data_IF_987620655094
#
_entry.id   IF_987620655094
#
_cell.length_a   1.000
_cell.length_b   1.000
_cell.length_c   1.000
_cell.angle_alpha   90.00
_cell.angle_beta   90.00
_cell.angle_gamma   90.00
#
_symmetry.space_group_name_H-M   'P 1'
#
loop_
_entity.id
_entity.type
_entity.pdbx_description
1 polymer ?
#
# COMPACT_ATOMS: atom_id res chain seq x y z
N UNK A 1 14.77 4.26 13.92
CA UNK A 1 14.60 5.42 13.31
C UNK A 1 12.79 5.56 13.29
N UNK A 2 12.13 6.10 13.37
CA UNK A 2 11.10 6.83 12.62
C UNK A 2 11.06 8.04 11.32
N UNK A 3 11.16 7.19 10.39
CA UNK A 3 10.90 7.94 9.02
C UNK A 3 10.03 9.21 8.93
N UNK A 4 10.38 10.21 9.10
CA UNK A 4 9.63 11.23 9.42
C UNK A 4 8.88 11.27 7.65
N UNK A 5 7.93 11.32 7.86
CA UNK A 5 6.84 11.57 6.30
C UNK A 5 7.13 13.39 5.85
N UNK A 6 8.63 13.72 5.94
CA UNK A 6 8.90 14.98 5.43
C UNK A 6 8.68 15.30 4.18
N UNK A 7 7.29 15.73 3.45
CA UNK A 7 7.11 16.72 2.74
C UNK A 7 8.38 17.40 1.82
N UNK A 8 7.95 17.80 0.57
CA UNK A 8 9.28 18.90 0.56
C UNK A 8 8.92 19.60 0.79
N UNK A 9 9.69 21.14 0.95
CA UNK A 9 9.57 21.79 2.14
C UNK A 9 10.70 23.14 1.82
N UNK A 10 10.42 24.10 1.08
CA UNK A 10 11.60 25.28 1.14
C UNK A 10 11.33 26.08 1.90
N UNK A 11 12.29 27.08 2.96
CA UNK A 11 11.74 27.87 4.08
C UNK A 11 12.90 28.70 3.52
N UNK A 12 12.46 30.20 3.88
CA UNK A 12 13.11 31.77 4.12
C UNK A 12 12.95 32.15 5.53
N UNK A 13 13.83 32.39 6.24
CA UNK A 13 14.06 32.95 7.60
C UNK A 13 14.23 34.27 7.50
N UNK A 14 13.36 35.07 8.23
CA UNK A 14 12.85 36.33 8.73
C UNK A 14 13.40 36.97 10.07
N UNK A 15 14.21 37.65 10.81
CA UNK A 15 13.84 38.38 11.83
C UNK A 15 13.21 39.09 12.20
N UNK A 16 12.55 39.70 11.03
CA UNK A 16 11.37 41.27 11.03
C UNK A 16 10.33 40.66 10.69
N UNK A 17 8.92 41.02 11.15
CA UNK A 17 7.97 40.30 10.16
C UNK A 17 7.67 41.52 8.71
N UNK A 18 8.28 42.74 9.36
CA UNK A 18 7.90 43.52 7.57
C UNK A 18 8.56 42.90 6.85
N UNK A 19 9.98 42.57 7.15
CA UNK A 19 10.64 42.06 5.67
C UNK A 19 10.13 40.83 4.98
N UNK A 20 9.73 39.83 6.20
CA UNK A 20 8.88 38.36 5.78
C UNK A 20 7.46 39.02 4.76
N UNK A 21 6.72 40.03 5.26
CA UNK A 21 5.82 40.61 4.50
C UNK A 21 6.13 41.10 3.36
N UNK A 22 7.23 42.06 3.16
CA UNK A 22 7.93 42.37 1.99
C UNK A 22 8.17 41.42 0.73
N UNK A 23 8.61 40.56 1.23
CA UNK A 23 9.30 39.33 0.53
C UNK A 23 7.65 38.82 0.18
N UNK A 24 7.09 38.40 0.59
CA UNK A 24 5.49 37.85 -0.19
C UNK A 24 5.66 38.47 -1.12
N UNK A 25 5.11 40.31 -0.17
CA UNK A 25 4.56 40.61 -1.88
C UNK A 25 5.69 40.64 -2.73
N UNK A 26 6.54 40.61 -3.05
CA UNK A 26 7.53 40.70 -4.27
C UNK A 26 7.30 38.81 -4.99
N UNK A 27 7.51 38.23 -4.34
CA UNK A 27 6.74 37.03 -4.51
C UNK A 27 5.65 36.53 -5.48
N UNK A 28 4.17 37.22 -4.24
CA UNK A 28 3.09 37.63 -5.44
C UNK A 28 2.97 38.03 -6.42
N UNK A 29 3.85 39.18 -6.65
CA UNK A 29 3.26 39.96 -8.23
C UNK A 29 4.43 39.22 -9.28
N UNK A 30 5.60 38.18 -8.44
CA UNK A 30 6.02 37.24 -9.74
C UNK A 30 4.90 36.01 -9.51
N UNK A 31 3.54 36.14 -9.32
CA UNK A 31 2.49 34.76 -9.53
C UNK A 31 2.93 33.84 -8.45
N UNK A 32 3.79 33.64 -7.25
CA UNK A 32 4.12 32.82 -6.45
C UNK A 32 2.88 33.07 -5.15
N UNK A 33 2.54 31.82 -4.80
CA UNK A 33 1.90 32.29 -3.29
C UNK A 33 2.62 31.19 -2.05
N UNK A 34 3.89 32.19 -1.67
CA UNK A 34 4.19 31.52 -0.48
C UNK A 34 3.15 31.46 0.85
N UNK A 35 3.61 30.66 1.52
CA UNK A 35 3.05 30.62 3.01
C UNK A 35 3.78 31.51 4.11
N UNK A 36 3.21 32.07 4.70
CA UNK A 36 3.73 32.89 6.34
C UNK A 36 3.26 32.41 7.19
N UNK A 37 4.39 31.96 8.30
CA UNK A 37 4.09 31.49 9.71
C UNK A 37 4.89 31.99 10.18
N UNK A 38 4.67 32.00 12.25
CA UNK A 38 5.45 33.12 12.75
C UNK A 38 6.33 31.54 13.75
N UNK A 39 7.31 31.17 14.04
CA UNK A 39 8.06 30.24 14.98
C UNK A 39 9.12 30.68 15.57
N UNK A 40 8.68 31.06 17.02
CA UNK A 40 9.19 31.77 17.73
C UNK A 40 9.34 32.79 17.97
N UNK A 41 11.00 33.66 17.49
CA UNK A 41 11.09 34.72 17.10
C UNK A 41 11.59 35.35 15.63
N UNK A 42 10.99 34.30 15.18
CA UNK A 42 11.39 34.55 13.91
C UNK A 42 9.98 34.24 12.60
N UNK A 43 10.00 34.74 11.55
CA UNK A 43 9.02 34.54 10.51
C UNK A 43 9.51 33.87 9.84
N UNK A 44 8.34 32.97 8.98
CA UNK A 44 9.29 32.27 8.00
C UNK A 44 8.18 31.81 6.47
N UNK A 45 8.72 32.14 5.75
CA UNK A 45 8.16 32.39 4.54
C UNK A 45 8.30 30.78 3.62
N UNK A 46 7.31 30.12 3.25
CA UNK A 46 7.72 28.34 3.01
C UNK A 46 6.65 28.04 1.43
N UNK A 47 7.33 27.26 1.17
CA UNK A 47 6.41 26.46 0.09
C UNK A 47 6.46 24.69 0.44
N UNK A 48 5.43 23.98 0.03
CA UNK A 48 5.43 22.93 0.73
C UNK A 48 4.98 21.93 -0.40
N UNK A 49 4.78 22.29 -1.70
CA UNK A 49 4.74 21.35 -3.08
C UNK A 49 6.09 21.55 -3.96
N UNK A 50 5.80 20.06 -4.99
CA UNK A 50 7.53 20.37 -5.49
C UNK A 50 7.37 21.14 -6.54
N UNK A 51 5.92 20.97 -7.28
CA UNK A 51 6.14 22.22 -8.04
C UNK A 51 6.42 23.17 -7.92
N UNK A 52 5.54 23.85 -6.86
CA UNK A 52 6.17 25.31 -6.22
C UNK A 52 7.53 25.49 -6.21
N UNK A 53 8.61 25.15 -5.34
CA UNK A 53 9.59 24.89 -5.33
C UNK A 53 10.30 24.98 -6.43
N UNK A 54 10.17 24.07 -7.18
CA UNK A 54 10.62 23.80 -8.58
C UNK A 54 10.45 25.18 -9.72
N UNK A 55 9.05 25.35 -9.37
CA UNK A 55 9.35 26.63 -10.28
C UNK A 55 10.35 28.22 -9.68
N UNK A 56 9.83 28.04 -8.81
CA UNK A 56 10.44 28.85 -7.67
C UNK A 56 12.07 29.34 -8.05
N UNK A 57 12.20 27.81 -7.69
CA UNK A 57 14.47 27.79 -7.71
C UNK A 57 14.22 27.71 -9.36
N UNK A 58 13.90 27.38 -10.51
CA UNK A 58 14.12 27.93 -11.77
C UNK A 58 13.60 29.70 -12.24
N UNK A 59 12.69 30.21 -11.16
CA UNK A 59 12.57 31.70 -11.50
C UNK A 59 14.29 32.35 -11.37
N UNK A 60 14.13 31.90 -9.82
CA UNK A 60 15.69 32.39 -9.18
C UNK A 60 16.78 31.84 -9.86
N UNK A 61 16.71 31.14 -10.84
CA UNK A 61 18.22 30.60 -11.63
C UNK A 61 18.91 29.78 -10.57
N UNK A 62 18.67 28.86 -10.08
CA UNK A 62 18.75 27.99 -9.05
C UNK A 62 18.82 26.37 -9.92
N UNK A 63 19.33 26.14 -11.30
CA UNK A 63 18.83 25.44 -12.32
C UNK A 63 19.63 23.81 -11.74
N UNK A 64 20.58 23.91 -11.10
CA UNK A 64 21.25 22.64 -10.30
C UNK A 64 20.47 22.25 -9.30
N UNK A 65 19.54 23.23 -8.44
CA UNK A 65 19.14 22.82 -7.28
C UNK A 65 17.20 22.48 -7.97
N UNK A 66 16.89 22.61 -9.23
CA UNK A 66 15.49 21.76 -9.77
C UNK A 66 15.76 20.76 -10.17
N UNK A 67 17.17 20.39 -10.98
CA UNK A 67 17.47 19.31 -10.95
C UNK A 67 17.64 18.10 -9.73
N UNK A 68 18.20 18.74 -8.81
CA UNK A 68 18.43 17.64 -7.58
C UNK A 68 17.43 17.18 -7.31
N UNK A 69 16.21 18.40 -6.85
CA UNK A 69 14.51 18.56 -6.50
C UNK A 69 14.03 17.14 -7.01
N UNK A 70 13.79 17.04 -8.78
CA UNK A 70 13.30 16.55 -9.46
C UNK A 70 13.79 15.17 -9.18
N UNK A 71 15.31 15.28 -9.59
CA UNK A 71 15.85 13.49 -8.93
C UNK A 71 15.27 12.87 -7.59
N UNK A 72 15.38 13.27 -6.72
CA UNK A 72 14.60 13.33 -5.41
C UNK A 72 13.10 13.04 -5.83
N UNK A 73 12.32 13.89 -6.03
CA UNK A 73 11.07 13.58 -6.10
C UNK A 73 10.59 12.14 -7.07
N UNK A 74 11.64 11.80 -8.81
CA UNK A 74 11.42 10.50 -9.25
C UNK A 74 12.06 9.27 -8.22
N UNK A 75 13.10 9.36 -7.22
CA UNK A 75 13.35 8.10 -6.68
C UNK A 75 12.02 7.72 -5.04
N UNK A 76 11.69 9.18 -5.13
CA UNK A 76 10.62 9.38 -4.01
C UNK A 76 9.06 8.43 -4.48
N UNK A 77 8.81 8.50 -5.62
CA UNK A 77 7.59 8.40 -5.97
C UNK A 77 7.69 6.74 -6.72
N UNK A 78 9.31 6.52 -7.25
CA UNK A 78 8.95 4.84 -7.31
C UNK A 78 9.40 3.84 -6.09
N UNK A 79 10.03 4.79 -4.93
CA UNK A 79 10.13 4.02 -3.66
C UNK A 79 8.11 3.86 -2.97
N UNK A 80 7.58 4.94 -3.31
CA UNK A 80 6.25 4.65 -2.94
C UNK A 80 5.12 4.18 -3.59
N UNK A 81 5.92 3.67 -5.39
CA UNK A 81 4.89 2.44 -5.49
C UNK A 81 5.68 1.16 -5.25
N UNK A 82 6.96 1.24 -5.08
CA UNK A 82 7.39 -0.36 -4.27
C UNK A 82 6.90 -0.64 -3.43
N UNK A 83 6.64 0.46 -2.87
CA UNK A 83 6.21 0.02 -0.77
C UNK A 83 4.82 -0.39 -1.16
N UNK A 84 3.93 0.39 -2.00
CA UNK A 84 2.45 0.05 -2.31
C UNK A 84 2.58 -1.39 -2.95
N UNK A 85 2.86 -1.61 -3.95
CA UNK A 85 3.23 -3.09 -4.39
C UNK A 85 3.66 -4.37 -3.74
N UNK A 86 4.73 -3.92 -3.05
CA UNK A 86 5.02 -4.71 -1.24
C UNK A 86 3.61 -5.47 -0.45
N UNK A 87 2.57 -4.26 -0.35
CA UNK A 87 2.41 -4.15 1.00
C UNK A 87 0.80 -4.69 -0.23
N UNK A 88 0.72 -5.06 -0.94
CA UNK A 88 -0.22 -5.18 -1.40
C UNK A 88 -0.06 -6.95 -1.72
N UNK A 89 0.92 -7.17 -2.12
CA UNK A 89 1.72 -8.70 -2.10
C UNK A 89 1.43 -9.36 -0.82
N UNK A 90 2.08 -8.68 0.46
CA UNK A 90 1.84 -9.33 1.76
C UNK A 90 0.49 -9.09 2.02
N UNK A 91 -0.16 -8.03 1.82
CA UNK A 91 -1.79 -8.84 2.02
C UNK A 91 -2.59 -10.12 1.68
N UNK A 92 -2.16 -9.75 0.07
CA UNK A 92 -2.49 -10.80 -0.37
C UNK A 92 -2.42 -12.30 -0.11
N UNK A 93 -1.26 -12.48 0.23
CA UNK A 93 -0.41 -13.71 1.16
C UNK A 93 -1.13 -14.28 2.37
N UNK A 94 -0.99 -13.10 2.95
CA UNK A 94 -2.00 -13.53 4.39
C UNK A 94 -3.18 -13.79 4.32
N UNK A 95 -3.78 -12.61 3.09
CA UNK A 95 -5.13 -13.86 3.23
C UNK A 95 -5.55 -15.06 2.58
N UNK A 96 -4.35 -15.47 1.70
CA UNK A 96 -4.59 -16.70 1.25
C UNK A 96 -3.99 -17.75 1.95
N UNK A 97 -3.10 -18.01 3.19
CA UNK A 97 -2.39 -18.19 4.49
C UNK A 97 -3.92 -18.38 4.99
N UNK A 98 -4.67 -17.32 5.83
CA UNK A 98 -5.64 -17.54 6.15
C UNK A 98 -6.79 -18.55 5.86
N UNK A 99 -6.85 -18.27 4.69
CA UNK A 99 -7.97 -18.92 3.88
C UNK A 99 -7.98 -20.16 3.91
N UNK A 100 -6.12 -21.10 3.77
CA UNK A 100 -6.06 -22.08 3.15
C UNK A 100 -5.84 -22.64 4.94
N UNK A 101 -5.26 -21.82 6.07
CA UNK A 101 -5.63 -22.66 7.75
C UNK A 101 -7.24 -22.82 7.48
N UNK A 102 -7.54 -22.16 8.07
CA UNK A 102 -9.47 -22.07 7.69
C UNK A 102 -10.16 -23.54 7.09
N UNK A 103 -9.88 -23.85 5.24
CA UNK A 103 -10.09 -24.68 4.97
C UNK A 103 -9.27 -26.12 5.14
N UNK A 104 -7.98 -26.10 5.71
CA UNK A 104 -7.61 -27.09 6.59
C UNK A 104 -7.99 -27.40 7.74
N UNK A 105 -8.28 -26.61 8.48
CA UNK A 105 -8.95 -26.89 9.95
C UNK A 105 -10.48 -27.56 9.45
N UNK A 106 -11.65 -27.23 8.90
CA UNK A 106 -12.42 -27.56 8.22
C UNK A 106 -12.86 -28.79 7.87
N UNK A 107 -11.73 -29.02 7.19
CA UNK A 107 -11.07 -30.01 6.25
C UNK A 107 -10.69 -31.63 7.67
N UNK A 108 -10.08 -31.41 8.38
CA UNK A 108 -9.83 -32.08 9.25
C UNK A 108 -10.82 -32.39 10.83
N UNK A 109 -12.03 -31.29 10.98
CA UNK A 109 -13.00 -31.63 11.75
C UNK A 109 -13.48 -32.40 11.15
N UNK A 110 -13.72 -32.43 9.75
CA UNK A 110 -14.56 -33.15 9.00
C UNK A 110 -14.30 -34.63 9.34
N UNK A 111 -12.72 -35.08 9.10
CA UNK A 111 -12.52 -36.43 8.97
C UNK A 111 -12.27 -36.76 10.17
N UNK A 112 -12.17 -35.85 11.34
CA UNK A 112 -12.22 -36.23 12.79
C UNK A 112 -13.77 -36.63 13.04
N UNK A 113 -15.03 -36.39 12.46
CA UNK A 113 -15.99 -36.54 13.14
C UNK A 113 -16.77 -37.67 11.88
N UNK A 114 -17.13 -37.52 11.16
CA UNK A 114 -17.75 -38.32 10.00
C UNK A 114 -17.21 -38.56 8.70
N UNK A 115 -15.41 -38.39 8.67
CA UNK A 115 -15.08 -38.71 7.67
C UNK A 115 -15.40 -38.08 6.30
N UNK A 116 -14.11 -38.09 5.80
CA UNK A 116 -14.11 -37.36 4.19
C UNK A 116 -15.11 -38.28 3.04
N UNK A 117 -15.32 -39.44 3.40
CA UNK A 117 -16.00 -40.30 2.53
C UNK A 117 -17.20 -40.45 2.90
N UNK A 118 -17.58 -39.59 3.88
CA UNK A 118 -19.21 -38.96 3.51
C UNK A 118 -19.95 -37.75 2.75
N UNK A 119 -18.76 -37.43 2.65
CA UNK A 119 -18.68 -36.07 1.58
C UNK A 119 -19.15 -36.36 0.32
N UNK A 120 -19.76 -35.67 -0.29
CA UNK A 120 -20.38 -35.92 -1.72
C UNK A 120 -18.68 -35.90 -2.83
N UNK A 121 -18.72 -36.21 -3.80
CA UNK A 121 -17.23 -37.01 -4.56
C UNK A 121 -16.95 -35.64 -4.69
N UNK A 122 -17.20 -34.44 -5.45
CA UNK A 122 -17.09 -33.33 -5.41
C UNK A 122 -16.29 -32.23 -4.48
N UNK A 123 -16.83 -32.78 -2.94
CA UNK A 123 -16.18 -31.91 -2.03
C UNK A 123 -15.14 -32.82 -1.62
N UNK A 124 -15.46 -33.80 -1.61
CA UNK A 124 -14.29 -34.94 -1.00
C UNK A 124 -12.68 -34.40 -2.33
N UNK A 125 -12.88 -34.66 -2.94
CA UNK A 125 -11.81 -34.33 -3.84
C UNK A 125 -11.40 -33.14 -3.75
N UNK A 126 -11.94 -31.99 -3.57
CA UNK A 126 -11.32 -30.59 -3.31
C UNK A 126 -10.82 -31.05 -1.79
N UNK A 127 -11.28 -31.68 -0.81
CA UNK A 127 -10.76 -31.86 0.37
C UNK A 127 -9.46 -32.73 0.40
N UNK A 128 -9.39 -33.41 -0.11
CA UNK A 128 -8.10 -34.45 -0.40
C UNK A 128 -6.82 -33.64 -0.87
N UNK A 129 -7.47 -33.10 -2.23
CA UNK A 129 -6.21 -31.86 -3.30
C UNK A 129 -6.30 -30.84 -2.10
N UNK A 130 -6.99 -30.12 -1.16
CA UNK A 130 -5.73 -29.68 -0.51
C UNK A 130 -5.53 -29.73 0.80
N UNK A 131 -5.40 -31.20 1.39
CA UNK A 131 -4.43 -31.41 1.99
C UNK A 131 -3.03 -32.12 1.75
N UNK A 132 -3.24 -32.96 -0.03
CA UNK A 132 -1.81 -32.87 -0.52
C UNK A 132 -1.23 -31.83 -0.97
N UNK A 133 -2.13 -30.85 -1.49
CA UNK A 133 -1.22 -29.40 -1.70
C UNK A 133 -1.37 -28.19 -0.46
N UNK A 134 -1.30 -28.81 0.86
CA UNK A 134 -1.37 -27.43 1.77
C UNK A 134 -0.72 -25.91 1.53
N UNK A 135 0.73 -25.85 0.40
CA UNK A 135 1.11 -24.47 0.27
C UNK A 135 0.46 -23.85 -0.84
N UNK A 136 -0.03 -24.71 -1.79
CA UNK A 136 -0.47 -24.30 -3.24
C UNK A 136 -1.78 -23.45 -3.28
N UNK A 137 -1.94 -22.21 -3.84
CA UNK A 137 -2.29 -21.65 -4.26
C UNK A 137 -3.87 -21.82 -4.88
N UNK A 138 -5.19 -21.24 -4.52
CA UNK A 138 -6.59 -21.50 -5.34
C UNK A 138 -6.61 -22.09 -6.77
N UNK A 139 -5.14 -20.92 -7.64
CA UNK A 139 -5.67 -21.16 -9.10
C UNK A 139 -4.65 -22.77 -9.34
N UNK A 140 -3.31 -23.03 -8.68
CA UNK A 140 -2.67 -23.98 -8.68
C UNK A 140 -3.69 -25.56 -8.44
N UNK A 141 -5.15 -25.47 -7.56
CA UNK A 141 -5.26 -26.72 -7.01
C UNK A 141 -6.55 -26.71 -7.81
N UNK A 142 -6.81 -25.65 -8.62
CA UNK A 142 -8.41 -25.33 -9.35
C UNK A 142 -7.23 -26.00 -10.56
N UNK A 143 -6.49 -25.81 -11.48
CA UNK A 143 -5.47 -26.14 -12.42
C UNK A 143 -5.23 -27.90 -12.23
N UNK A 144 -5.55 -28.39 -11.08
CA UNK A 144 -4.48 -29.98 -11.08
C UNK A 144 -6.18 -30.46 -11.25
N UNK A 145 -7.13 -29.91 -10.79
CA UNK A 145 -8.59 -30.72 -10.42
C UNK A 145 -9.16 -30.57 -11.79
N UNK A 146 -8.71 -29.56 -12.27
CA UNK A 146 -9.51 -29.11 -13.80
C UNK A 146 -11.15 -28.46 -13.74
N UNK A 147 -10.75 -27.66 -13.18
CA UNK A 147 -12.17 -26.92 -12.35
C UNK A 147 -11.42 -25.44 -12.32
N UNK A 148 -12.76 -24.33 -12.32
CA UNK A 148 -12.53 -23.00 -12.51
C UNK A 148 -12.37 -22.77 -10.69
N UNK A 149 -11.47 -21.61 -10.58
CA UNK A 149 -11.15 -21.04 -9.09
C UNK A 149 -12.63 -21.01 -8.72
N UNK A 150 -13.38 -20.16 -9.38
CA UNK A 150 -14.84 -20.15 -8.62
C UNK A 150 -15.77 -21.35 -8.33
N UNK A 151 -15.64 -22.37 -8.95
CA UNK A 151 -15.95 -23.54 -8.84
C UNK A 151 -15.55 -24.08 -7.18
N UNK A 152 -14.11 -23.71 -7.07
CA UNK A 152 -13.12 -24.44 -5.98
C UNK A 152 -13.65 -23.56 -4.86
N UNK A 153 -13.67 -22.63 -4.92
CA UNK A 153 -14.41 -21.39 -3.54
C UNK A 153 -15.60 -21.46 -3.48
N UNK A 154 -16.61 -22.31 -4.47
CA UNK A 154 -17.84 -22.25 -3.78
C UNK A 154 -17.79 -23.82 -3.26
N UNK A 155 -16.96 -24.80 -3.47
CA UNK A 155 -16.81 -26.39 -2.87
C UNK A 155 -16.30 -26.17 -1.25
N UNK A 156 -14.86 -25.11 -1.26
CA UNK A 156 -14.60 -24.69 0.07
C UNK A 156 -15.67 -23.83 1.16
N UNK A 157 -16.41 -23.14 0.15
CA UNK A 157 -17.69 -22.65 1.45
C UNK A 157 -18.75 -23.95 1.84
N UNK A 158 -18.59 -24.66 0.94
CA UNK A 158 -19.72 -25.77 1.50
C UNK A 158 -19.47 -26.44 2.60
N UNK A 159 -18.03 -27.03 2.18
CA UNK A 159 -16.81 -27.74 3.20
C UNK A 159 -16.58 -26.71 4.51
N UNK A 160 -16.35 -26.13 4.60
CA UNK A 160 -16.56 -25.16 5.94
C UNK A 160 -18.28 -24.71 6.66
N UNK A 161 -19.19 -24.80 5.65
CA UNK A 161 -20.91 -24.66 6.08
C UNK A 161 -20.98 -25.98 6.80
N UNK A 162 -20.51 -27.18 6.62
CA UNK A 162 -20.48 -28.28 6.81
C UNK A 162 -19.83 -28.64 8.26
N UNK A 163 -18.54 -28.25 8.35
CA UNK A 163 -17.69 -28.25 8.92
C UNK A 163 -18.07 -27.28 10.22
N UNK A 164 -19.26 -26.17 10.15
CA UNK A 164 -19.71 -25.18 11.31
C UNK A 164 -21.07 -25.65 11.76
N UNK A 165 -21.24 -27.10 11.02
CA UNK A 165 -22.47 -27.42 11.24
C UNK A 165 -22.35 -28.88 12.32
N UNK A 166 -21.22 -29.59 12.48
CA UNK A 166 -20.68 -30.50 13.20
C UNK A 166 -20.14 -30.02 14.49
#
# INVERSE_FOLDING_TARGET
GKSSNTGYHLEFVFSNYQTATDFCEILSEAYFMPKLTARKESYVVYFKTIDEISDLLAFIGATKAVLTVSEIAVEKDMNNDMNRKINCEMSNMVKQMDASVKQIRAIDKIEETIGLKSLPEGLRQVAEARLKFKKNTLNEIADELGITKSCLNHRFRKIIEIAENL
#
